data_IF_060114355093
#
_entry.id   IF_060114355093
#
_cell.length_a   1.000
_cell.length_b   1.000
_cell.length_c   1.000
_cell.angle_alpha   90.00
_cell.angle_beta   90.00
_cell.angle_gamma   90.00
#
_symmetry.space_group_name_H-M   'P 1'
#
loop_
_entity.id
_entity.type
_entity.pdbx_description
1 polymer ?
#
# COMPACT_ATOMS: atom_id res chain seq x y z
N UNK A 1 -13.73 -68.10 21.78
CA UNK A 1 -13.56 -68.94 20.66
C UNK A 1 -12.74 -68.33 19.93
N UNK A 2 -11.49 -68.80 19.42
CA UNK A 2 -10.08 -68.19 19.67
C UNK A 2 -9.69 -66.91 18.52
N UNK A 3 -8.43 -66.19 18.46
CA UNK A 3 -8.37 -65.06 17.56
C UNK A 3 -7.25 -66.13 16.55
N UNK A 4 -7.08 -65.51 15.11
CA UNK A 4 -6.16 -65.48 14.01
C UNK A 4 -5.72 -64.35 13.91
N UNK A 5 -4.14 -64.81 14.34
CA UNK A 5 -3.19 -64.40 13.94
C UNK A 5 -2.56 -64.12 12.82
N UNK A 6 -2.16 -63.00 11.78
CA UNK A 6 -2.09 -62.68 10.96
C UNK A 6 -0.23 -62.27 10.54
N UNK A 7 0.50 -63.37 10.34
CA UNK A 7 1.61 -63.08 10.18
C UNK A 7 2.02 -61.90 9.28
N UNK A 8 3.00 -60.88 9.36
CA UNK A 8 3.48 -59.72 8.66
C UNK A 8 4.84 -60.41 7.89
N UNK A 9 4.84 -60.87 6.67
CA UNK A 9 5.91 -60.72 6.27
C UNK A 9 6.92 -59.49 5.56
N UNK A 10 7.89 -59.05 5.99
CA UNK A 10 8.66 -58.29 6.00
C UNK A 10 9.86 -58.45 4.77
N UNK A 11 9.46 -58.16 3.07
CA UNK A 11 10.07 -57.92 1.94
C UNK A 11 11.12 -57.10 2.51
N UNK A 12 12.60 -57.36 2.81
CA UNK A 12 13.81 -56.54 2.48
C UNK A 12 14.22 -56.98 1.11
N UNK A 13 14.05 -55.52 0.37
CA UNK A 13 14.81 -55.43 -1.06
C UNK A 13 15.93 -54.39 -0.54
N UNK A 14 16.69 -54.91 -1.27
CA UNK A 14 17.95 -54.20 -1.24
C UNK A 14 18.41 -52.91 -2.18
N UNK A 15 18.69 -51.96 -1.37
CA UNK A 15 19.03 -51.14 -2.24
C UNK A 15 20.23 -51.06 -2.80
N UNK A 16 19.66 -50.81 -4.43
CA UNK A 16 21.00 -50.58 -5.00
C UNK A 16 21.15 -48.83 -5.29
N UNK A 17 22.25 -48.78 -4.90
CA UNK A 17 22.39 -47.20 -4.90
C UNK A 17 23.11 -46.84 -6.11
N UNK A 18 22.02 -46.66 -7.10
CA UNK A 18 22.12 -45.64 -8.26
C UNK A 18 22.42 -44.13 -8.31
N UNK A 19 23.93 -44.17 -8.11
CA UNK A 19 23.87 -42.49 -8.09
C UNK A 19 23.93 -42.14 -9.13
N UNK A 20 22.19 -41.66 -9.70
CA UNK A 20 22.22 -40.55 -10.86
C UNK A 20 22.57 -39.53 -11.28
N UNK A 21 23.31 -39.95 -12.41
CA UNK A 21 23.72 -38.10 -13.27
C UNK A 21 23.19 -37.01 -13.17
N UNK A 22 21.77 -37.05 -12.92
CA UNK A 22 20.80 -35.80 -12.58
C UNK A 22 21.00 -35.29 -11.98
N UNK A 23 21.80 -34.97 -10.54
CA UNK A 23 21.71 -33.99 -9.80
C UNK A 23 22.90 -33.04 -10.00
N UNK A 24 24.05 -33.04 -10.68
CA UNK A 24 25.21 -32.56 -11.36
C UNK A 24 24.70 -31.44 -12.84
N UNK A 25 23.70 -31.92 -13.49
CA UNK A 25 23.28 -30.97 -14.30
C UNK A 25 22.32 -30.08 -13.72
N UNK A 26 21.55 -30.03 -12.54
CA UNK A 26 21.15 -28.52 -12.30
C UNK A 26 21.92 -27.92 -11.31
N UNK A 27 22.88 -28.33 -10.73
CA UNK A 27 24.06 -27.76 -10.19
C UNK A 27 24.85 -26.66 -11.29
N UNK A 28 25.22 -27.32 -12.19
CA UNK A 28 25.74 -25.91 -13.55
C UNK A 28 24.74 -25.56 -14.01
N UNK A 29 23.88 -25.30 -13.96
CA UNK A 29 22.56 -24.24 -14.71
C UNK A 29 22.25 -23.53 -13.12
N UNK A 30 22.18 -23.71 -11.94
CA UNK A 30 22.63 -22.70 -11.10
C UNK A 30 23.36 -22.15 -10.83
N UNK A 31 24.32 -22.64 -11.05
CA UNK A 31 25.74 -22.08 -10.68
C UNK A 31 26.54 -20.88 -11.39
N UNK A 32 25.45 -21.08 -13.14
CA UNK A 32 25.81 -20.04 -14.32
C UNK A 32 25.71 -18.00 -13.17
N UNK A 33 24.14 -18.00 -12.58
CA UNK A 33 24.27 -16.64 -11.82
C UNK A 33 25.74 -16.33 -11.42
N UNK A 34 25.97 -17.16 -10.59
CA UNK A 34 27.53 -16.96 -9.84
C UNK A 34 28.57 -16.50 -9.99
N UNK A 35 28.67 -16.86 -11.50
CA UNK A 35 30.10 -16.91 -12.41
C UNK A 35 29.98 -15.49 -12.72
N UNK A 36 28.68 -14.54 -12.96
CA UNK A 36 28.82 -13.58 -13.58
C UNK A 36 29.57 -12.36 -13.56
N UNK A 37 30.15 -12.49 -12.03
CA UNK A 37 30.56 -11.59 -11.14
C UNK A 37 32.30 -11.72 -10.43
N UNK A 38 32.38 -13.41 -11.26
CA UNK A 38 33.39 -13.60 -9.80
C UNK A 38 35.12 -13.93 -10.27
N UNK A 39 34.94 -14.70 -11.37
CA UNK A 39 36.15 -15.75 -11.32
C UNK A 39 37.37 -14.74 -12.14
N UNK A 40 37.92 -14.15 -11.27
CA UNK A 40 38.53 -12.74 -12.02
C UNK A 40 40.52 -12.54 -10.86
N UNK A 41 40.59 -13.96 -10.57
CA UNK A 41 42.02 -13.61 -11.07
C UNK A 41 42.79 -13.34 -12.32
N UNK A 42 42.98 -12.75 -12.79
CA UNK A 42 43.07 -12.47 -14.38
C UNK A 42 44.96 -13.18 -14.21
N UNK A 43 45.48 -13.18 -13.77
CA UNK A 43 46.74 -13.48 -13.04
C UNK A 43 46.95 -15.30 -13.04
N UNK A 44 45.66 -16.03 -12.80
CA UNK A 44 45.70 -16.80 -12.18
C UNK A 44 45.71 -18.21 -12.94
N UNK A 45 46.58 -19.22 -13.21
CA UNK A 45 46.81 -20.71 -14.01
C UNK A 45 45.61 -21.15 -13.80
N UNK A 46 44.44 -21.73 -14.08
CA UNK A 46 43.27 -22.30 -13.93
C UNK A 46 43.07 -23.71 -14.72
N UNK A 47 43.00 -23.11 -15.64
CA UNK A 47 42.76 -24.32 -17.14
C UNK A 47 44.65 -24.99 -17.61
N UNK A 48 45.65 -24.30 -17.57
CA UNK A 48 46.70 -24.96 -17.56
C UNK A 48 47.14 -25.56 -16.74
N UNK A 49 46.98 -25.43 -15.22
CA UNK A 49 47.25 -25.99 -13.76
C UNK A 49 46.95 -27.63 -14.00
N UNK A 50 45.07 -27.55 -14.40
CA UNK A 50 44.25 -28.65 -14.82
C UNK A 50 45.00 -29.68 -15.89
N UNK A 51 46.20 -29.30 -16.44
CA UNK A 51 46.61 -29.88 -17.73
C UNK A 51 45.87 -30.09 -18.87
N UNK A 52 44.75 -29.10 -19.26
CA UNK A 52 43.84 -29.27 -20.95
C UNK A 52 42.52 -28.53 -20.77
N UNK A 53 42.46 -28.63 -21.69
CA UNK A 53 40.85 -27.95 -21.99
C UNK A 53 39.97 -29.16 -22.89
N UNK A 54 38.89 -29.31 -22.36
CA UNK A 54 37.79 -30.16 -22.30
C UNK A 54 37.02 -29.82 -23.81
N UNK A 55 36.96 -31.01 -25.05
CA UNK A 55 35.99 -30.61 -25.87
C UNK A 55 34.77 -30.68 -25.74
N UNK A 56 34.19 -30.09 -26.28
CA UNK A 56 31.96 -29.84 -25.48
C UNK A 56 31.62 -29.48 -24.44
N UNK A 57 30.98 -30.07 -23.95
CA UNK A 57 29.97 -30.36 -22.70
C UNK A 57 30.60 -31.34 -21.74
N UNK A 58 31.38 -30.81 -20.73
CA UNK A 58 32.14 -31.67 -19.49
C UNK A 58 31.86 -31.34 -18.62
N UNK A 59 31.12 -31.72 -17.36
CA UNK A 59 30.60 -31.09 -16.07
C UNK A 59 31.96 -31.49 -14.99
N UNK A 60 32.94 -32.56 -15.50
CA UNK A 60 33.90 -32.94 -14.68
C UNK A 60 35.04 -31.86 -15.07
N UNK A 61 34.95 -31.01 -16.06
CA UNK A 61 35.98 -30.38 -16.68
C UNK A 61 36.21 -28.93 -15.86
N UNK A 62 35.92 -28.80 -14.43
CA UNK A 62 36.25 -27.62 -13.49
C UNK A 62 37.41 -27.42 -12.43
N UNK A 63 37.51 -26.67 -12.34
CA UNK A 63 39.14 -25.97 -11.30
C UNK A 63 37.83 -25.49 -10.48
N UNK A 64 38.62 -25.61 -8.90
CA UNK A 64 37.98 -25.12 -7.62
C UNK A 64 38.49 -23.55 -7.81
N UNK A 65 37.72 -22.14 -7.32
CA UNK A 65 37.94 -21.12 -7.73
C UNK A 65 37.17 -20.10 -6.51
N UNK A 66 37.88 -20.50 -5.44
CA UNK A 66 37.32 -19.20 -4.27
C UNK A 66 35.84 -20.10 -3.43
N UNK A 67 34.93 -19.66 -3.40
CA UNK A 67 34.16 -20.58 -2.74
C UNK A 67 33.04 -20.90 -4.49
N UNK A 68 33.86 -21.37 -5.01
CA UNK A 68 32.75 -21.98 -6.19
C UNK A 68 33.88 -22.71 -7.16
N UNK A 69 32.94 -22.85 -8.69
CA UNK A 69 33.74 -23.23 -9.26
C UNK A 69 33.99 -23.33 -10.89
N UNK A 70 35.43 -23.03 -11.58
CA UNK A 70 34.87 -22.55 -13.05
C UNK A 70 35.18 -23.55 -14.25
N UNK A 71 35.38 -23.71 -15.31
CA UNK A 71 35.09 -25.11 -16.18
C UNK A 71 36.21 -24.61 -17.11
N UNK A 72 36.50 -25.69 -17.69
CA UNK A 72 37.96 -25.34 -18.74
C UNK A 72 37.10 -25.98 -20.17
N UNK A 73 35.79 -26.20 -20.01
CA UNK A 73 35.29 -26.70 -21.34
C UNK A 73 35.25 -25.55 -22.40
N UNK A 74 34.32 -26.11 -23.68
CA UNK A 74 33.69 -25.30 -24.82
C UNK A 74 32.72 -25.26 -24.43
N UNK A 75 31.43 -25.40 -23.48
CA UNK A 75 30.42 -24.99 -23.13
C UNK A 75 30.29 -23.84 -22.01
N UNK A 76 31.05 -24.03 -21.72
CA UNK A 76 31.71 -22.88 -20.35
C UNK A 76 31.13 -21.66 -21.30
N UNK A 77 31.76 -21.04 -22.44
CA UNK A 77 31.41 -20.08 -23.54
C UNK A 77 29.87 -20.14 -23.96
N UNK A 78 29.04 -19.53 -23.16
CA UNK A 78 27.63 -19.41 -23.49
C UNK A 78 27.22 -18.47 -22.93
N UNK A 79 26.07 -17.86 -23.13
CA UNK A 79 25.43 -16.18 -22.49
C UNK A 79 25.82 -15.73 -21.19
N UNK A 80 25.81 -16.70 -20.21
CA UNK A 80 26.17 -16.14 -18.74
C UNK A 80 27.46 -17.42 -18.64
N UNK A 81 28.84 -17.02 -18.96
CA UNK A 81 29.96 -17.42 -19.00
C UNK A 81 30.46 -17.94 -18.02
N UNK A 82 30.53 -19.23 -17.31
CA UNK A 82 31.00 -20.20 -16.47
C UNK A 82 32.64 -20.34 -16.56
N UNK A 83 33.54 -19.93 -18.21
CA UNK A 83 34.95 -19.99 -17.76
C UNK A 83 35.80 -19.98 -16.69
N UNK A 84 36.62 -20.55 -16.58
CA UNK A 84 37.68 -20.29 -15.84
C UNK A 84 38.92 -18.92 -16.59
N UNK A 85 39.46 -18.08 -15.90
CA UNK A 85 40.01 -16.28 -16.54
C UNK A 85 41.26 -16.93 -17.58
N UNK A 86 41.56 -18.10 -17.44
CA UNK A 86 42.29 -18.51 -18.52
C UNK A 86 41.55 -19.30 -19.85
N UNK A 87 40.68 -19.16 -19.56
CA UNK A 87 40.65 -20.29 -20.54
C UNK A 87 40.52 -19.39 -22.11
N UNK A 88 40.22 -18.58 -22.34
CA UNK A 88 40.44 -17.78 -23.64
C UNK A 88 41.87 -17.79 -23.84
N UNK A 89 42.69 -17.69 -23.62
CA UNK A 89 44.06 -17.88 -23.48
C UNK A 89 44.74 -19.10 -23.41
N UNK A 90 44.45 -19.73 -22.46
CA UNK A 90 44.80 -21.05 -22.70
C UNK A 90 44.07 -22.50 -23.55
N UNK A 91 43.01 -22.16 -24.13
CA UNK A 91 41.94 -23.53 -24.41
C UNK A 91 42.15 -22.92 -26.21
N UNK A 92 41.56 -21.48 -26.30
CA UNK A 92 41.50 -20.83 -27.72
C UNK A 92 42.28 -20.20 -27.81
N UNK A 93 43.16 -19.57 -27.45
CA UNK A 93 44.64 -18.92 -28.34
C UNK A 93 44.06 -17.72 -28.18
N UNK A 94 42.87 -16.81 -27.71
CA UNK A 94 42.51 -15.52 -27.95
C UNK A 94 42.20 -14.73 -26.88
N UNK A 95 42.23 -13.27 -27.25
CA UNK A 95 42.14 -12.84 -25.74
C UNK A 95 40.35 -13.11 -25.16
N UNK A 96 40.55 -12.78 -23.97
CA UNK A 96 38.95 -13.02 -23.34
C UNK A 96 38.04 -11.65 -24.01
N UNK A 97 36.80 -12.04 -24.16
CA UNK A 97 35.75 -11.38 -24.42
C UNK A 97 36.27 -9.64 -23.33
N UNK A 98 36.07 -8.69 -23.91
CA UNK A 98 35.89 -7.27 -23.63
C UNK A 98 34.43 -7.77 -22.24
N UNK A 99 34.52 -8.09 -20.76
CA UNK A 99 33.44 -7.72 -20.04
C UNK A 99 33.46 -6.36 -19.62
N UNK A 100 32.55 -5.92 -19.89
CA UNK A 100 32.77 -3.94 -19.70
C UNK A 100 32.52 -4.15 -18.02
N UNK A 101 33.31 -3.66 -17.11
CA UNK A 101 33.22 -2.99 -16.00
C UNK A 101 32.01 -1.67 -15.89
N UNK A 102 30.94 -1.55 -15.13
CA UNK A 102 30.54 -0.15 -14.57
C UNK A 102 31.34 -0.22 -13.49
N UNK A 103 31.32 1.49 -13.09
CA UNK A 103 31.62 1.86 -11.62
C UNK A 103 30.66 2.47 -10.89
N UNK A 104 30.76 2.13 -9.80
CA UNK A 104 29.54 3.15 -8.89
C UNK A 104 30.39 3.31 -7.52
N UNK A 105 30.58 4.34 -6.62
CA UNK A 105 31.08 4.87 -5.07
C UNK A 105 32.27 4.18 -5.25
N UNK A 106 33.25 4.18 -6.34
CA UNK A 106 34.71 3.25 -6.30
C UNK A 106 34.38 1.84 -6.16
N UNK A 107 33.38 1.20 -6.12
CA UNK A 107 32.96 -0.29 -6.70
C UNK A 107 32.82 -0.53 -7.68
N UNK A 108 33.32 -1.56 -8.53
CA UNK A 108 33.54 -2.13 -9.67
C UNK A 108 31.99 -3.23 -9.97
N UNK A 109 31.13 -3.16 -10.73
CA UNK A 109 30.52 -4.21 -11.12
C UNK A 109 30.67 -4.78 -12.27
N UNK A 110 29.88 -6.02 -12.62
CA UNK A 110 30.34 -6.65 -14.20
C UNK A 110 29.30 -6.39 -15.00
N UNK A 111 29.51 -7.07 -16.03
CA UNK A 111 28.58 -7.01 -16.92
C UNK A 111 26.91 -8.19 -16.51
N UNK A 112 25.61 -7.82 -16.39
CA UNK A 112 25.25 -8.71 -15.81
C UNK A 112 24.47 -7.86 -14.40
N UNK A 113 25.35 -7.77 -13.91
CA UNK A 113 25.15 -7.06 -12.34
C UNK A 113 24.47 -6.01 -12.49
N UNK A 114 23.08 -5.64 -11.63
CA UNK A 114 22.04 -4.88 -11.09
C UNK A 114 22.45 -4.43 -9.59
N UNK A 115 22.13 -2.88 -9.66
CA UNK A 115 21.80 -2.49 -8.38
C UNK A 115 19.90 -1.98 -8.84
N UNK A 116 19.83 -1.29 -7.45
CA UNK A 116 18.27 -0.40 -7.72
C UNK A 116 18.60 0.84 -6.73
N UNK A 117 18.36 2.18 -8.27
CA UNK A 117 18.75 3.33 -7.97
C UNK A 117 16.88 4.21 -7.10
N UNK A 118 16.60 4.46 -6.16
CA UNK A 118 15.24 4.64 -6.40
C UNK A 118 14.40 3.44 -7.07
N UNK A 119 13.52 3.67 -7.59
CA UNK A 119 12.57 2.92 -8.46
C UNK A 119 12.87 1.92 -9.33
N UNK A 120 13.95 2.55 -10.00
CA UNK A 120 14.87 2.18 -11.58
C UNK A 120 15.65 1.00 -11.16
N UNK A 121 15.79 -0.07 -11.77
CA UNK A 121 16.67 -1.01 -11.40
C UNK A 121 17.98 -1.01 -12.92
N UNK A 122 19.12 -0.33 -12.44
CA UNK A 122 19.93 -0.35 -13.38
C UNK A 122 20.81 -1.96 -13.47
N UNK A 123 20.86 -1.96 -15.13
CA UNK A 123 22.24 -2.90 -15.38
C UNK A 123 23.51 -3.04 -15.62
N UNK A 124 24.60 -3.40 -15.09
CA UNK A 124 25.93 -3.16 -15.94
C UNK A 124 25.75 -3.55 -17.25
N UNK A 125 25.94 -3.18 -18.61
CA UNK A 125 25.94 -3.62 -19.56
C UNK A 125 27.35 -3.98 -20.20
N UNK A 126 27.45 -5.24 -21.20
CA UNK A 126 28.33 -5.49 -22.00
C UNK A 126 29.73 -4.25 -22.57
N UNK A 127 28.77 -3.12 -22.69
CA UNK A 127 29.56 -2.08 -22.80
C UNK A 127 30.21 -1.26 -21.55
N UNK A 128 29.96 -1.51 -20.66
CA UNK A 128 30.69 -1.13 -19.66
C UNK A 128 30.08 0.40 -18.58
N UNK A 129 28.71 0.29 -19.15
CA UNK A 129 27.53 1.56 -19.00
C UNK A 129 26.62 0.72 -18.29
N UNK A 130 26.10 1.60 -17.27
CA UNK A 130 24.87 1.19 -16.86
C UNK A 130 23.75 1.51 -17.69
N UNK A 131 22.74 0.68 -17.83
CA UNK A 131 21.57 0.58 -18.32
C UNK A 131 20.30 0.46 -17.27
N UNK A 132 19.54 1.97 -17.30
CA UNK A 132 18.66 1.40 -15.85
C UNK A 132 17.70 2.19 -16.65
N UNK A 133 16.31 1.40 -15.86
CA UNK A 133 14.99 1.49 -16.28
C UNK A 133 14.88 3.20 -16.03
N UNK A 134 13.56 3.48 -17.07
CA UNK A 134 13.30 5.17 -16.73
C UNK A 134 11.67 4.90 -16.17
N UNK A 135 11.80 4.64 -14.73
CA UNK A 135 9.75 4.55 -14.52
C UNK A 135 9.92 5.86 -13.97
N UNK A 136 9.13 6.88 -13.59
CA UNK A 136 8.83 7.42 -12.42
C UNK A 136 8.46 7.02 -11.54
N UNK A 137 9.35 7.14 -10.38
CA UNK A 137 9.42 7.27 -8.97
C UNK A 137 8.32 8.36 -8.22
N UNK A 138 7.49 7.16 -7.22
CA UNK A 138 7.16 7.89 -6.14
C UNK A 138 7.95 8.76 -5.28
N UNK A 139 9.00 8.79 -5.21
CA UNK A 139 9.97 9.75 -4.32
C UNK A 139 11.06 10.18 -5.17
N UNK A 140 10.32 11.47 -5.81
CA UNK A 140 10.85 12.08 -7.17
C UNK A 140 12.02 13.25 -6.10
N UNK A 141 13.32 13.18 -6.24
CA UNK A 141 13.72 14.65 -6.07
C UNK A 141 13.34 15.64 -7.10
N UNK A 142 13.88 15.72 -8.17
CA UNK A 142 13.35 16.90 -8.34
C UNK A 142 12.11 17.69 -8.51
N UNK A 143 10.81 16.55 -8.29
CA UNK A 143 9.92 17.26 -7.95
C UNK A 143 9.84 17.66 -6.68
N UNK A 144 10.82 17.41 -5.80
CA UNK A 144 10.59 17.62 -4.29
C UNK A 144 11.45 18.91 -3.98
N UNK A 145 12.60 19.11 -4.84
CA UNK A 145 13.49 20.24 -5.03
C UNK A 145 12.37 21.40 -5.43
N UNK A 146 11.86 21.11 -6.97
CA UNK A 146 10.87 21.85 -7.35
C UNK A 146 10.11 23.16 -6.67
N UNK A 147 9.19 21.60 -6.03
CA UNK A 147 8.16 22.42 -4.60
C UNK A 147 8.89 23.16 -3.98
N UNK A 148 9.52 22.48 -3.39
CA UNK A 148 10.46 23.31 -2.41
C UNK A 148 11.33 24.56 -2.65
N UNK A 149 11.65 24.72 -3.60
CA UNK A 149 12.44 25.70 -4.01
C UNK A 149 10.85 26.93 -4.85
N UNK A 150 10.22 26.43 -4.96
CA UNK A 150 8.85 27.66 -5.69
C UNK A 150 8.30 28.04 -4.46
N UNK A 151 7.14 28.74 -5.13
CA UNK A 151 5.95 29.42 -4.18
C UNK A 151 4.79 29.04 -4.39
N UNK A 152 5.10 27.33 -4.23
CA UNK A 152 3.57 26.44 -4.39
C UNK A 152 2.22 26.85 -3.20
N UNK A 153 2.87 27.18 -1.88
CA UNK A 153 1.81 27.60 -0.98
C UNK A 153 2.24 26.58 0.31
N UNK A 154 2.85 24.70 -0.25
CA UNK A 154 3.09 23.76 0.88
C UNK A 154 4.77 23.49 0.55
N UNK A 155 4.61 22.44 1.08
CA UNK A 155 6.41 21.70 1.05
C UNK A 155 6.23 20.50 1.26
N UNK A 156 7.19 19.67 -0.02
CA UNK A 156 7.17 18.62 -0.12
C UNK A 156 8.29 17.45 0.67
N UNK A 157 8.56 16.53 0.79
CA UNK A 157 8.99 15.53 2.13
C UNK A 157 9.63 13.98 1.14
N UNK A 158 10.72 13.68 1.44
CA UNK A 158 11.23 12.25 1.07
C UNK A 158 10.49 11.10 1.86
N UNK A 159 9.66 9.75 1.58
CA UNK A 159 9.29 9.28 2.53
C UNK A 159 10.21 7.38 2.35
N UNK A 160 10.24 7.20 3.24
CA UNK A 160 11.17 5.95 3.24
C UNK A 160 9.55 5.08 3.10
N UNK A 161 8.70 5.21 3.24
CA UNK A 161 7.83 3.85 3.34
C UNK A 161 7.07 3.98 1.43
N UNK A 162 7.39 4.94 0.52
CA UNK A 162 7.37 4.67 -0.46
C UNK A 162 8.84 4.91 -1.33
N UNK A 163 9.99 4.95 -0.64
CA UNK A 163 11.11 5.07 -1.54
C UNK A 163 11.19 3.44 -2.23
N UNK A 164 11.76 3.40 -3.64
CA UNK A 164 11.67 2.31 -4.15
C UNK A 164 10.82 2.12 -5.14
N UNK A 165 9.15 2.63 -4.80
CA UNK A 165 7.92 2.20 -5.71
C UNK A 165 7.76 3.32 -7.12
N UNK A 166 7.70 2.74 -7.96
CA UNK A 166 6.82 3.37 -9.09
C UNK A 166 5.76 4.32 -9.01
N UNK A 167 5.26 5.10 -9.49
CA UNK A 167 4.09 6.13 -9.44
C UNK A 167 2.97 4.70 -9.94
N UNK A 168 2.96 3.95 -10.64
CA UNK A 168 1.89 2.96 -11.23
C UNK A 168 2.31 2.29 -9.41
N UNK A 169 2.63 1.74 -9.63
CA UNK A 169 2.69 0.94 -7.88
C UNK A 169 1.87 1.88 -6.67
N UNK A 170 2.50 3.29 -6.52
CA UNK A 170 1.73 3.86 -5.66
C UNK A 170 0.61 3.87 -5.92
N UNK A 171 0.22 4.33 -7.16
CA UNK A 171 -1.50 4.78 -7.79
C UNK A 171 -1.79 3.19 -7.57
N UNK A 172 -1.94 2.20 -7.72
CA UNK A 172 -2.26 0.91 -7.77
C UNK A 172 -2.46 0.21 -6.31
N UNK A 173 -1.27 0.83 -5.24
CA UNK A 173 -1.49 -0.12 -4.16
C UNK A 173 -1.39 1.12 -2.69
N UNK A 174 -1.89 2.50 -2.85
CA UNK A 174 -1.91 3.48 -1.86
C UNK A 174 -3.18 3.83 -2.34
N UNK A 175 -3.86 3.90 -2.84
CA UNK A 175 -5.14 4.61 -3.50
C UNK A 175 -5.86 3.50 -3.34
N UNK A 176 -7.05 3.02 -4.29
CA UNK A 176 -8.01 2.42 -3.98
C UNK A 176 -9.48 2.12 -4.04
N UNK A 177 -9.85 3.96 -4.47
CA UNK A 177 -11.21 4.18 -4.42
C UNK A 177 -11.48 4.32 -5.91
N UNK A 178 -12.96 3.22 -6.30
CA UNK A 178 -13.01 3.74 -7.57
C UNK A 178 -14.18 5.21 -7.57
N UNK A 179 -13.71 5.72 -9.22
CA UNK A 179 -14.95 6.42 -9.45
C UNK A 179 -16.36 5.91 -9.21
N UNK A 180 -16.92 6.99 -8.71
CA UNK A 180 -18.52 6.62 -8.75
C UNK A 180 -18.85 6.86 -9.79
N UNK A 181 -19.90 5.71 -9.91
CA UNK A 181 -20.79 5.37 -11.46
C UNK A 181 -21.83 7.05 -11.76
N UNK A 182 -22.27 7.25 -12.66
CA UNK A 182 -23.27 8.77 -12.88
C UNK A 182 -24.45 7.93 -12.21
N UNK A 183 -24.57 6.96 -11.79
CA UNK A 183 -26.33 6.52 -10.96
C UNK A 183 -26.14 6.80 -9.83
N UNK A 184 -24.73 7.09 -8.89
CA UNK A 184 -24.31 7.17 -7.93
C UNK A 184 -24.28 8.60 -7.89
N UNK A 185 -23.55 9.41 -8.63
CA UNK A 185 -23.80 10.58 -8.43
C UNK A 185 -25.03 11.01 -8.57
N UNK A 186 -25.76 10.80 -8.73
CA UNK A 186 -27.29 11.39 -8.77
C UNK A 186 -28.12 10.56 -7.34
N UNK A 187 -27.06 9.91 -6.39
CA UNK A 187 -27.69 9.60 -5.05
C UNK A 187 -28.58 10.73 -4.67
N UNK A 188 -29.31 10.39 -3.91
CA UNK A 188 -29.66 10.89 -2.66
C UNK A 188 -28.78 12.06 -2.13
N UNK A 189 -29.14 13.40 -3.15
CA UNK A 189 -28.20 14.85 -2.85
C UNK A 189 -29.28 15.30 -1.64
N UNK A 190 -28.80 15.71 -0.40
CA UNK A 190 -29.24 16.53 0.43
C UNK A 190 -28.74 18.13 0.26
N UNK A 191 -30.05 19.24 0.53
CA UNK A 191 -29.78 20.28 -0.10
C UNK A 191 -29.98 20.67 1.49
N UNK A 192 -28.97 21.65 2.09
CA UNK A 192 -28.50 21.89 3.57
C UNK A 192 -29.77 23.12 3.46
N UNK A 193 -30.72 23.67 4.48
CA UNK A 193 -31.14 24.54 4.26
C UNK A 193 -30.18 25.27 5.10
N UNK A 194 -29.37 27.09 4.28
CA UNK A 194 -28.79 28.03 4.30
C UNK A 194 -29.62 29.13 5.03
N UNK A 195 -30.96 29.12 5.29
CA UNK A 195 -31.94 30.16 5.36
C UNK A 195 -32.09 30.44 6.66
N UNK A 196 -31.79 29.81 7.76
CA UNK A 196 -31.70 30.09 8.79
C UNK A 196 -30.67 31.44 9.91
N UNK A 197 -31.91 32.60 9.25
CA UNK A 197 -31.05 33.69 10.12
C UNK A 197 -30.00 33.60 11.46
N UNK A 198 -28.59 33.54 11.44
CA UNK A 198 -27.93 32.58 12.23
C UNK A 198 -26.66 32.15 12.83
N UNK A 199 -26.95 31.43 11.67
CA UNK A 199 -25.44 30.52 11.27
C UNK A 199 -24.59 31.08 10.78
N UNK A 200 -23.99 31.60 11.46
CA UNK A 200 -22.44 32.09 11.06
C UNK A 200 -21.48 30.71 10.92
N UNK A 201 -20.82 30.75 9.73
CA UNK A 201 -19.84 30.03 9.55
C UNK A 201 -18.68 30.19 10.33
N UNK A 202 -17.93 29.76 11.30
CA UNK A 202 -16.44 30.61 11.56
C UNK A 202 -15.45 30.16 10.35
N UNK A 203 -14.54 31.16 10.84
CA UNK A 203 -13.48 31.77 9.42
C UNK A 203 -12.59 30.13 9.57
N UNK A 204 -12.14 29.32 11.25
CA UNK A 204 -11.93 28.13 11.21
C UNK A 204 -12.61 27.10 11.67
N UNK A 205 -12.57 25.67 11.67
CA UNK A 205 -13.11 24.78 12.39
C UNK A 205 -12.41 23.42 12.44
N UNK A 206 -12.41 22.58 13.64
CA UNK A 206 -11.83 21.42 13.79
C UNK A 206 -12.52 20.63 14.72
N UNK A 207 -13.31 19.52 13.69
CA UNK A 207 -14.11 18.57 14.50
C UNK A 207 -13.46 17.71 15.82
N UNK A 208 -12.19 18.00 15.86
CA UNK A 208 -11.57 16.95 17.32
C UNK A 208 -11.35 18.29 18.41
N UNK A 209 -11.43 19.54 18.00
CA UNK A 209 -12.13 20.75 19.34
C UNK A 209 -12.95 20.70 19.79
N UNK A 210 -14.34 20.31 18.70
CA UNK A 210 -15.66 20.41 18.77
C UNK A 210 -15.95 18.98 19.45
N UNK A 211 -15.21 17.54 19.13
CA UNK A 211 -15.87 16.71 19.76
C UNK A 211 -14.60 16.02 20.58
N UNK A 212 -14.17 16.72 21.66
CA UNK A 212 -12.74 15.92 22.00
C UNK A 212 -13.07 14.43 22.36
N UNK A 213 -11.64 13.69 22.09
CA UNK A 213 -11.86 11.77 22.37
C UNK A 213 -13.31 11.58 21.21
N UNK A 214 -13.48 11.85 20.54
CA UNK A 214 -14.54 11.22 19.57
C UNK A 214 -14.48 11.19 18.18
N UNK A 215 -13.19 11.75 17.54
CA UNK A 215 -12.54 11.84 16.16
C UNK A 215 -11.11 10.79 16.67
N UNK A 216 -11.62 10.09 15.84
CA UNK A 216 -10.19 8.99 15.26
C UNK A 216 -8.67 9.01 14.91
N UNK A 217 -7.89 9.15 15.49
CA UNK A 217 -6.50 9.19 14.68
C UNK A 217 -6.61 8.36 13.68
N UNK A 218 -5.71 8.84 12.35
CA UNK A 218 -5.61 8.30 11.53
C UNK A 218 -4.76 7.09 11.05
N UNK A 219 -5.17 6.25 10.13
CA UNK A 219 -4.64 5.01 9.86
C UNK A 219 -3.70 4.63 8.80
N UNK A 220 -2.93 3.48 8.92
CA UNK A 220 -2.13 3.12 7.60
C UNK A 220 -2.73 1.78 6.95
N UNK A 221 -2.98 1.99 5.50
CA UNK A 221 -3.39 1.28 4.46
C UNK A 221 -2.65 0.14 4.12
N UNK A 222 -1.29 0.83 4.71
CA UNK A 222 -0.08 0.15 3.20
C UNK A 222 -0.10 -0.69 2.35
N UNK A 223 0.63 -0.97 2.02
CA UNK A 223 0.53 -1.54 0.39
C UNK A 223 -0.98 -2.40 -0.28
N UNK A 224 -1.88 -1.80 0.32
CA UNK A 224 -3.54 -2.15 -0.06
C UNK A 224 -3.86 -1.04 -0.43
N UNK A 225 -4.50 -1.45 -1.71
CA UNK A 225 -5.56 -0.02 -2.53
C UNK A 225 -6.80 -0.53 -1.38
N UNK A 226 -7.17 0.16 -0.55
CA UNK A 226 -7.84 0.50 0.30
C UNK A 226 -8.55 1.87 1.21
N UNK A 227 -8.37 2.43 0.32
CA UNK A 227 -8.69 3.93 0.90
C UNK A 227 -10.36 3.77 1.15
N UNK A 228 -11.27 3.14 -0.17
CA UNK A 228 -12.43 3.32 0.12
C UNK A 228 -12.82 2.98 1.68
N UNK A 229 -11.91 1.41 2.09
CA UNK A 229 -12.41 0.81 3.29
C UNK A 229 -12.28 1.38 4.78
N UNK A 230 -10.94 2.44 4.50
CA UNK A 230 -10.57 3.23 5.85
C UNK A 230 -11.08 4.03 6.03
N UNK A 231 -11.68 5.10 4.77
CA UNK A 231 -12.15 6.30 5.06
C UNK A 231 -13.66 6.02 5.40
N UNK A 232 -14.04 5.13 4.91
CA UNK A 232 -16.02 4.54 5.25
C UNK A 232 -15.63 4.29 6.86
N UNK A 233 -14.69 3.34 7.35
CA UNK A 233 -14.51 2.72 8.59
C UNK A 233 -14.58 3.83 9.69
N UNK A 234 -13.61 5.07 9.08
CA UNK A 234 -13.16 6.31 9.81
C UNK A 234 -14.15 7.13 10.09
N UNK A 235 -15.03 7.39 9.21
CA UNK A 235 -16.63 8.47 8.98
C UNK A 235 -17.10 7.90 9.95
N UNK A 236 -17.71 6.68 9.85
CA UNK A 236 -18.70 6.04 10.48
C UNK A 236 -18.06 5.84 12.27
N UNK A 237 -16.59 5.75 12.01
CA UNK A 237 -16.42 5.60 13.99
C UNK A 237 -16.83 7.03 14.51
N UNK A 238 -16.11 8.08 14.24
CA UNK A 238 -16.07 9.40 14.24
C UNK A 238 -17.80 9.62 14.94
N UNK A 239 -18.72 9.49 13.70
CA UNK A 239 -19.98 9.88 13.45
C UNK A 239 -20.86 8.83 14.48
N UNK A 240 -20.34 8.11 14.68
CA UNK A 240 -21.38 7.10 15.99
C UNK A 240 -20.88 7.55 17.21
N UNK A 241 -19.55 7.96 17.51
CA UNK A 241 -18.85 8.66 18.56
C UNK A 241 -19.54 9.65 19.22
N UNK A 242 -19.78 10.56 17.75
CA UNK A 242 -20.33 12.04 18.06
C UNK A 242 -22.20 11.79 18.55
N UNK A 243 -22.63 11.17 17.72
CA UNK A 243 -24.16 10.84 18.14
C UNK A 243 -24.33 10.47 18.95
N UNK A 244 -23.54 9.19 19.08
CA UNK A 244 -23.38 8.51 21.09
C UNK A 244 -23.17 9.74 21.81
N UNK A 245 -22.45 11.02 21.66
CA UNK A 245 -22.23 11.68 22.62
C UNK A 245 -21.13 11.10 23.61
N UNK A 246 -20.80 10.61 22.66
CA UNK A 246 -19.37 9.85 23.23
C UNK A 246 -19.36 7.83 24.65
N UNK A 247 -21.28 7.96 24.25
CA UNK A 247 -21.30 6.66 25.21
C UNK A 247 -20.90 5.38 24.67
N UNK A 248 -20.72 5.48 23.01
CA UNK A 248 -19.78 4.75 22.26
C UNK A 248 -18.86 5.16 21.17
N UNK A 249 -17.13 4.74 21.48
CA UNK A 249 -16.10 5.37 20.85
C UNK A 249 -15.81 4.21 20.09
N UNK A 250 -16.57 3.38 19.23
CA UNK A 250 -16.07 2.45 18.52
C UNK A 250 -14.95 3.16 17.39
N UNK A 251 -13.52 2.38 17.66
CA UNK A 251 -13.07 2.40 16.40
C UNK A 251 -13.29 1.07 15.14
N UNK A 252 -13.93 1.59 14.10
CA UNK A 252 -14.03 0.02 12.98
C UNK A 252 -13.65 -0.02 12.02
N UNK A 253 -12.84 -1.66 12.03
CA UNK A 253 -11.98 -2.28 11.42
C UNK A 253 -12.58 -2.22 9.95
N UNK A 254 -11.56 -1.20 9.22
CA UNK A 254 -11.03 -1.25 7.65
C UNK A 254 -11.04 -2.81 7.31
N UNK A 255 -10.35 -3.50 8.36
CA UNK A 255 -10.13 -5.30 7.48
C UNK A 255 -11.62 -5.84 7.24
N UNK A 256 -12.85 -6.10 8.12
CA UNK A 256 -13.88 -6.61 7.91
C UNK A 256 -14.68 -5.68 6.73
N UNK A 257 -14.49 -4.81 6.10
CA UNK A 257 -14.81 -4.26 4.90
C UNK A 257 -14.02 -4.78 3.76
N UNK A 258 -12.77 -4.55 3.82
CA UNK A 258 -11.78 -5.32 3.17
C UNK A 258 -12.03 -6.81 2.44
N UNK A 259 -12.13 -7.60 3.80
CA UNK A 259 -12.38 -9.35 4.04
C UNK A 259 -13.91 -9.17 3.81
N UNK A 260 -14.82 -9.25 3.78
CA UNK A 260 -16.17 -9.71 4.03
C UNK A 260 -17.00 -8.95 3.33
N UNK A 261 -16.66 -7.63 2.73
CA UNK A 261 -17.47 -7.14 1.36
C UNK A 261 -17.29 -7.09 -0.10
N UNK A 262 -17.60 -8.42 -0.50
CA UNK A 262 -16.79 -9.03 -1.75
C UNK A 262 -17.64 -9.02 -2.90
N UNK A 263 -19.17 -8.00 -2.55
CA UNK A 263 -20.12 -7.63 -3.48
C UNK A 263 -19.30 -6.45 -4.46
N UNK A 264 -19.15 -6.40 -5.81
CA UNK A 264 -18.17 -6.20 -6.39
C UNK A 264 -16.93 -5.06 -5.90
N UNK A 265 -16.16 -5.50 -5.19
CA UNK A 265 -15.49 -5.01 -4.27
C UNK A 265 -14.14 -5.96 -4.61
N UNK A 266 -12.88 -4.91 -4.47
CA UNK A 266 -11.97 -5.58 -5.00
C UNK A 266 -10.71 -6.12 -3.94
N UNK A 267 -11.30 -5.76 -2.36
CA UNK A 267 -10.48 -5.68 -1.41
C UNK A 267 -9.21 -4.39 -1.36
N UNK A 268 -8.00 -5.04 -1.39
CA UNK A 268 -6.76 -4.45 -1.48
C UNK A 268 -6.49 -4.36 -2.83
N UNK A 269 -6.97 -5.01 -3.88
CA UNK A 269 -7.70 -4.51 -5.67
C UNK A 269 -8.24 -3.08 -5.95
N UNK A 270 -8.73 -2.70 -4.83
CA UNK A 270 -9.87 -1.41 -4.85
C UNK A 270 -11.00 -1.65 -4.83
N UNK A 271 -12.08 -0.59 -4.09
CA UNK A 271 -13.41 -0.66 -4.03
C UNK A 271 -14.19 0.26 -4.35
N UNK A 272 -15.60 0.53 -3.93
CA UNK A 272 -16.33 1.50 -4.08
C UNK A 272 -16.62 2.32 -3.08
N UNK A 273 -16.80 3.07 -2.61
CA UNK A 273 -17.23 3.92 -1.17
C UNK A 273 -18.99 3.74 -1.00
N UNK A 274 -19.34 4.11 -1.86
CA UNK A 274 -21.45 3.69 -2.22
C UNK A 274 -21.70 2.08 -1.72
N UNK A 275 -20.66 1.20 -2.43
CA UNK A 275 -20.95 -0.51 -1.80
C UNK A 275 -20.41 -0.48 -0.56
N UNK A 276 -19.27 0.31 -0.03
CA UNK A 276 -19.19 -0.18 1.36
C UNK A 276 -20.02 0.91 2.63
N UNK A 277 -20.66 1.76 2.02
CA UNK A 277 -21.94 2.55 3.03
C UNK A 277 -23.19 1.26 2.89
N UNK A 278 -23.03 0.96 1.78
CA UNK A 278 -24.52 -0.21 1.99
C UNK A 278 -24.19 -1.34 2.17
N UNK A 279 -22.97 -1.98 2.67
CA UNK A 279 -22.09 -3.06 3.11
C UNK A 279 -22.37 -2.68 4.85
N UNK A 280 -22.10 -1.31 5.34
CA UNK A 280 -22.02 -1.23 6.58
C UNK A 280 -23.70 -1.33 7.13
N UNK A 281 -24.22 -0.47 6.08
CA UNK A 281 -25.84 -0.21 6.60
C UNK A 281 -26.43 -1.71 6.73
N UNK A 282 -26.07 -2.57 5.74
CA UNK A 282 -27.01 -4.00 5.70
C UNK A 282 -26.13 -5.01 6.25
N UNK A 283 -24.75 -5.08 6.73
CA UNK A 283 -24.38 -5.91 7.47
C UNK A 283 -23.53 -5.54 9.16
N UNK A 284 -22.71 -4.22 8.69
CA UNK A 284 -22.05 -3.36 9.67
C UNK A 284 -21.11 -4.27 9.64
N UNK A 285 -19.81 -3.68 10.68
CA UNK A 285 -18.39 -4.49 11.18
C UNK A 285 -18.55 -4.45 12.45
N UNK A 286 -17.49 -4.89 12.99
CA UNK A 286 -16.94 -4.80 14.11
C UNK A 286 -15.70 -4.13 14.24
N UNK A 287 -15.24 -3.66 15.93
CA UNK A 287 -13.95 -2.80 15.96
C UNK A 287 -12.77 -3.17 15.79
N UNK A 288 -11.93 -2.12 15.31
CA UNK A 288 -10.91 -2.44 14.99
C UNK A 288 -9.85 -3.80 15.80
N UNK A 289 -9.87 -3.12 17.33
CA UNK A 289 -9.69 -4.04 18.23
C UNK A 289 -10.04 -5.71 18.44
N UNK A 290 -11.25 -6.29 17.98
CA UNK A 290 -11.99 -7.12 17.20
C UNK A 290 -11.37 -7.93 16.27
N UNK A 291 -11.19 -7.23 15.35
CA UNK A 291 -10.50 -7.72 13.94
C UNK A 291 -9.61 -6.60 13.14
N UNK A 292 -8.40 -6.58 13.88
CA UNK A 292 -7.61 -6.16 13.53
C UNK A 292 -6.74 -5.74 12.00
N UNK A 293 -6.54 -5.05 11.41
CA UNK A 293 -6.04 -4.83 9.97
C UNK A 293 -4.62 -4.90 10.00
N UNK A 294 -4.83 -6.24 8.87
CA UNK A 294 -3.12 -6.99 8.80
C UNK A 294 -3.07 -6.56 7.41
N UNK A 295 -1.60 -5.26 7.13
CA UNK A 295 -1.33 -4.95 6.18
C UNK A 295 -0.70 -6.38 5.25
N UNK A 296 -0.92 -6.62 4.08
CA UNK A 296 -0.44 -7.15 3.23
C UNK A 296 1.31 -7.68 3.32
N UNK A 297 1.87 -8.65 3.68
CA UNK A 297 3.20 -8.80 3.66
C UNK A 297 3.93 -8.74 1.94
N UNK A 298 3.13 -9.58 0.74
CA UNK A 298 3.67 -9.26 -0.30
C UNK A 298 2.60 -9.04 -1.63
N UNK A 299 3.05 -8.29 -2.34
CA UNK A 299 2.36 -7.42 -3.54
C UNK A 299 2.31 -8.61 -4.96
N UNK A 300 0.73 -8.59 -5.40
CA UNK A 300 -0.69 -8.60 -5.35
C UNK A 300 -0.53 -8.54 -3.69
N UNK A 301 -1.48 -7.76 -3.32
CA UNK A 301 -2.10 -8.65 -1.96
C UNK A 301 -3.09 -9.21 -1.50
N UNK A 302 -2.85 -10.34 -0.88
CA UNK A 302 -4.10 -11.26 -0.89
C UNK A 302 -4.78 -10.76 0.59
N UNK A 303 -6.36 -11.14 0.36
CA UNK A 303 -7.21 -10.34 0.85
C UNK A 303 -7.32 -11.99 2.24
N UNK A 304 -7.23 -11.02 3.18
CA UNK A 304 -7.72 -12.53 4.04
C UNK A 304 -9.26 -13.16 3.98
N UNK A 305 -9.47 -14.58 4.22
CA UNK A 305 -10.75 -14.51 4.25
C UNK A 305 -11.61 -13.86 5.24
N UNK A 306 -12.86 -13.82 4.88
CA UNK A 306 -14.12 -12.97 5.77
C UNK A 306 -14.07 -14.24 7.02
N UNK A 307 -13.27 -13.00 8.26
CA UNK A 307 -13.53 -14.04 9.92
C UNK A 307 -14.84 -13.34 9.94
N UNK A 308 -15.28 -12.46 10.02
CA UNK A 308 -16.45 -11.68 10.31
C UNK A 308 -17.69 -11.68 9.78
N UNK A 309 -18.63 -12.51 9.47
CA UNK A 309 -20.04 -12.33 8.85
C UNK A 309 -20.78 -11.96 9.93
N UNK A 310 -21.93 -11.31 9.44
CA UNK A 310 -23.34 -11.03 10.30
C UNK A 310 -24.45 -11.70 10.46
N UNK A 311 -25.22 -12.19 11.65
CA UNK A 311 -26.41 -12.34 11.37
C UNK A 311 -27.31 -11.70 11.69
N UNK A 312 -28.33 -11.53 11.99
CA UNK A 312 -29.72 -10.59 12.41
C UNK A 312 -29.78 -11.82 13.98
N UNK A 313 -30.03 -11.20 15.33
CA UNK A 313 -30.45 -11.43 16.03
C UNK A 313 -31.69 -11.22 16.45
N UNK A 314 -32.35 -10.47 16.02
CA UNK A 314 -33.69 -9.83 16.11
C UNK A 314 -33.75 -8.77 16.64
N UNK A 315 -34.92 -7.63 16.46
CA UNK A 315 -35.45 -6.85 17.08
C UNK A 315 -34.80 -5.66 16.25
N UNK A 316 -33.79 -6.16 15.18
CA UNK A 316 -33.18 -4.90 14.22
C UNK A 316 -31.44 -5.02 15.24
N UNK A 317 -31.17 -5.90 15.68
CA UNK A 317 -29.71 -6.33 16.33
C UNK A 317 -29.14 -7.23 15.04
N UNK A 318 -27.82 -6.94 15.13
CA UNK A 318 -26.74 -8.12 14.63
C UNK A 318 -25.86 -7.79 15.55
N UNK A 319 -25.33 -9.18 15.37
CA UNK A 319 -23.68 -10.07 15.62
C UNK A 319 -22.81 -11.01 15.06
N UNK A 320 -21.63 -10.57 14.99
CA UNK A 320 -20.66 -11.12 14.52
C UNK A 320 -21.43 -13.15 14.39
N UNK A 321 -20.91 -13.63 13.37
CA UNK A 321 -21.08 -15.33 13.65
C UNK A 321 -20.24 -15.90 14.07
N UNK A 322 -19.16 -15.84 13.93
CA UNK A 322 -17.75 -16.04 14.09
C UNK A 322 -17.42 -15.07 15.83
N UNK A 323 -16.32 -15.46 16.80
CA UNK A 323 -16.11 -14.64 17.98
C UNK A 323 -14.64 -13.99 17.25
N UNK A 324 -14.02 -12.56 17.97
CA UNK A 324 -13.45 -11.78 17.49
C UNK A 324 -12.33 -12.84 17.56
N UNK A 325 -11.00 -12.26 15.99
CA UNK A 325 -10.37 -12.71 15.71
C UNK A 325 -8.86 -13.06 16.75
N UNK A 326 -9.16 -11.39 17.50
CA UNK A 326 -8.66 -11.41 18.49
C UNK A 326 -8.54 -11.65 20.19
N UNK A 327 -8.21 -12.76 20.15
CA UNK A 327 -8.78 -13.73 21.56
C UNK A 327 -8.92 -12.90 22.70
N UNK A 328 -8.31 -12.05 22.90
CA UNK A 328 -8.83 -10.97 23.93
C UNK A 328 -9.63 -10.50 24.56
N UNK A 329 -10.52 -10.18 23.06
CA UNK A 329 -11.56 -9.75 23.09
C UNK A 329 -13.05 -10.34 22.70
N UNK A 330 -14.02 -10.31 23.59
CA UNK A 330 -14.53 -11.55 23.97
C UNK A 330 -16.28 -10.35 23.28
N UNK A 331 -16.46 -9.41 22.85
CA UNK A 331 -17.29 -8.62 22.24
C UNK A 331 -17.67 -8.27 20.78
N UNK A 332 -18.44 -8.70 20.58
CA UNK A 332 -18.14 -8.95 18.77
C UNK A 332 -19.56 -8.08 17.79
N UNK A 333 -19.72 -7.18 18.68
CA UNK A 333 -20.85 -6.27 18.27
C UNK A 333 -20.72 -5.22 17.26
N UNK A 334 -21.52 -5.78 16.22
CA UNK A 334 -21.42 -4.97 15.07
C UNK A 334 -22.68 -3.73 15.01
N UNK A 335 -21.60 -2.96 14.69
CA UNK A 335 -21.79 -1.34 14.01
C UNK A 335 -22.39 -1.39 12.81
N UNK A 336 -23.35 -0.23 12.30
CA UNK A 336 -24.39 -0.32 11.43
C UNK A 336 -24.31 0.84 11.13
N UNK A 337 -24.53 1.79 9.85
CA UNK A 337 -25.23 3.09 9.48
C UNK A 337 -26.31 2.92 8.87
N UNK A 338 -27.15 4.60 8.64
CA UNK A 338 -28.27 4.31 8.25
C UNK A 338 -27.58 4.85 6.92
N UNK A 339 -28.55 4.85 5.31
CA UNK A 339 -28.07 4.71 4.12
C UNK A 339 -27.00 6.64 4.46
N UNK A 340 -26.30 6.62 3.05
CA UNK A 340 -25.44 7.68 3.01
C UNK A 340 -26.10 8.45 1.94
N UNK A 341 -26.44 9.94 2.22
CA UNK A 341 -26.47 10.90 1.48
C UNK A 341 -25.35 11.90 1.23
N UNK A 342 -25.64 12.06 -0.51
CA UNK A 342 -24.75 13.22 -0.67
C UNK A 342 -24.54 14.33 -0.72
N UNK A 343 -23.73 15.09 -0.04
CA UNK A 343 -23.90 16.67 -0.23
C UNK A 343 -23.77 17.01 -1.10
N UNK A 344 -24.02 18.43 -1.86
CA UNK A 344 -23.90 19.55 -2.88
C UNK A 344 -22.50 19.58 -3.22
N UNK A 345 -21.69 20.34 -4.34
CA UNK A 345 -20.72 20.80 -4.56
C UNK A 345 -19.95 21.99 -3.58
N UNK A 346 -21.25 22.70 -2.96
CA UNK A 346 -21.02 24.07 -2.06
C UNK A 346 -20.53 23.97 -0.86
N UNK A 347 -19.20 24.44 -0.88
CA UNK A 347 -18.24 24.64 0.31
C UNK A 347 -19.30 25.19 1.39
N UNK A 348 -20.07 25.88 1.40
CA UNK A 348 -20.78 26.35 2.55
C UNK A 348 -21.58 25.33 3.53
N UNK A 349 -22.34 24.27 2.42
CA UNK A 349 -23.61 23.00 2.52
C UNK A 349 -21.83 22.06 3.18
N UNK A 350 -20.66 21.82 2.96
CA UNK A 350 -20.20 20.63 3.50
C UNK A 350 -19.15 21.43 4.60
N UNK A 351 -19.01 22.95 5.00
CA UNK A 351 -18.80 23.17 5.91
C UNK A 351 -20.13 23.25 7.32
N UNK A 352 -21.04 23.39 6.92
CA UNK A 352 -22.20 23.37 7.65
C UNK A 352 -22.58 21.87 8.27
N UNK A 353 -22.26 20.91 7.28
CA UNK A 353 -22.69 19.58 7.35
C UNK A 353 -21.55 19.15 8.57
N UNK A 354 -20.17 19.21 8.03
CA UNK A 354 -19.16 18.99 9.21
C UNK A 354 -19.48 19.43 10.32
N UNK A 355 -19.92 21.17 10.66
CA UNK A 355 -19.90 21.31 11.86
C UNK A 355 -20.57 20.85 12.90
N UNK A 356 -22.24 20.93 12.18
CA UNK A 356 -23.46 20.37 12.85
C UNK A 356 -23.08 17.90 13.51
N UNK A 357 -22.89 17.70 12.07
CA UNK A 357 -23.06 16.28 12.04
C UNK A 357 -21.45 15.65 12.67
N UNK A 358 -20.45 15.99 12.18
CA UNK A 358 -19.00 15.69 12.04
C UNK A 358 -18.47 15.30 10.90
N UNK A 359 -17.54 14.56 10.81
CA UNK A 359 -16.39 14.17 9.45
C UNK A 359 -17.20 13.83 8.47
N UNK A 360 -16.95 14.15 7.36
CA UNK A 360 -17.91 13.57 6.24
C UNK A 360 -16.53 12.85 5.45
N UNK A 361 -17.04 11.92 4.07
CA UNK A 361 -16.09 11.13 3.51
C UNK A 361 -15.76 11.96 1.86
N UNK A 362 -15.07 12.28 1.53
CA UNK A 362 -14.60 12.63 -0.05
C UNK A 362 -13.95 11.83 -0.88
N UNK A 363 -14.36 11.99 -2.11
CA UNK A 363 -13.48 11.33 -2.87
C UNK A 363 -12.54 12.33 -3.91
N UNK A 364 -11.57 12.32 -4.29
CA UNK A 364 -10.34 12.85 -4.84
C UNK A 364 -9.51 12.52 -5.80
N UNK A 365 -9.15 13.01 -6.73
CA UNK A 365 -7.92 12.72 -7.21
C UNK A 365 -6.69 13.19 -6.72
N UNK A 366 -6.13 12.03 -6.66
CA UNK A 366 -4.58 12.00 -6.70
C UNK A 366 -3.29 11.98 -7.36
N UNK A 367 -2.46 13.46 -7.83
CA UNK A 367 -1.76 13.21 -8.65
C UNK A 367 -0.17 13.12 -8.22
N UNK A 368 0.65 12.31 -8.89
CA UNK A 368 2.08 12.18 -8.75
C UNK A 368 3.17 13.53 -7.61
N UNK A 369 2.62 14.56 -7.43
CA UNK A 369 3.47 15.29 -6.47
C UNK A 369 2.38 15.05 -4.47
N UNK A 370 1.50 14.45 -4.96
CA UNK A 370 0.41 14.75 -3.66
C UNK A 370 1.27 13.36 -2.96
N UNK A 371 1.81 12.74 -3.36
CA UNK A 371 2.56 11.31 -2.17
C UNK A 371 3.79 12.29 -1.51
N UNK A 372 4.52 13.05 -2.30
CA UNK A 372 5.42 13.97 -1.58
C UNK A 372 5.13 15.23 -0.42
N UNK A 373 3.59 15.08 -0.43
CA UNK A 373 3.01 16.29 0.50
C UNK A 373 3.80 16.58 1.63
N UNK A 374 4.32 17.56 2.38
CA UNK A 374 4.38 17.25 3.94
C UNK A 374 3.87 18.22 4.91
N UNK A 375 3.70 19.76 4.33
CA UNK A 375 2.52 20.42 4.96
C UNK A 375 2.45 21.71 4.29
N UNK A 376 1.47 22.56 4.95
CA UNK A 376 1.05 23.82 3.90
C UNK A 376 -0.40 23.32 3.09
N UNK A 377 -0.75 24.15 2.35
CA UNK A 377 -2.15 23.99 1.41
C UNK A 377 -1.59 23.38 0.43
N UNK A 378 -1.87 22.02 0.05
CA UNK A 378 -2.03 21.26 -1.09
C UNK A 378 -2.48 22.25 -2.36
N UNK A 379 -1.90 22.66 -3.83
CA UNK A 379 -2.50 22.85 -4.79
C UNK A 379 -1.46 21.75 -5.55
N UNK A 380 -2.71 21.00 -6.60
CA UNK A 380 -1.28 20.24 -7.75
C UNK A 380 -0.64 21.60 -8.68
N UNK A 381 0.56 20.91 -8.56
CA UNK A 381 1.86 22.13 -9.41
C UNK A 381 1.80 21.01 -10.86
N UNK A 382 2.75 22.41 -11.50
CA UNK A 382 2.64 22.03 -13.01
C UNK A 382 4.61 21.68 -12.94
N UNK A 383 5.16 20.75 -12.22
CA UNK A 383 6.13 20.64 -11.92
C UNK A 383 6.52 19.69 -13.25
N UNK A 384 5.76 18.67 -13.14
CA UNK A 384 5.53 17.19 -13.94
C UNK A 384 5.05 17.80 -15.59
N UNK A 385 4.36 19.13 -16.25
CA UNK A 385 4.06 19.00 -17.05
C UNK A 385 5.25 19.69 -17.93
N UNK A 386 6.87 19.89 -17.81
CA UNK A 386 7.32 19.33 -18.81
C UNK A 386 8.30 17.73 -18.95
N UNK A 387 7.71 17.13 -18.00
CA UNK A 387 8.35 15.72 -17.52
C UNK A 387 7.50 15.36 -18.79
N UNK A 388 7.98 13.87 -19.36
CA UNK A 388 7.67 12.49 -20.17
C UNK A 388 6.17 12.17 -19.43
N UNK A 389 5.09 11.54 -19.99
CA UNK A 389 3.69 11.25 -20.13
C UNK A 389 3.55 10.77 -18.26
N UNK A 390 4.43 9.97 -18.84
CA UNK A 390 4.24 8.11 -17.47
C UNK A 390 4.73 9.34 -15.88
N UNK A 391 5.04 10.58 -16.31
CA UNK A 391 5.40 11.12 -14.74
C UNK A 391 4.22 12.27 -14.32
N UNK A 392 3.45 12.10 -15.02
CA UNK A 392 1.45 12.88 -14.53
C UNK A 392 0.05 11.65 -14.85
N UNK A 393 0.52 10.92 -13.94
CA UNK A 393 -0.38 9.76 -13.75
C UNK A 393 -0.98 10.09 -12.56
N UNK A 394 -2.47 10.00 -12.72
CA UNK A 394 -3.24 10.14 -11.17
C UNK A 394 -4.15 9.17 -10.93
N UNK A 395 -4.79 8.72 -10.11
CA UNK A 395 -5.34 7.77 -9.48
C UNK A 395 -6.75 8.28 -8.35
N UNK A 396 -8.02 7.68 -8.30
CA UNK A 396 -9.12 7.99 -7.37
C UNK A 396 -8.60 7.78 -6.04
N UNK A 397 -9.03 8.46 -4.79
CA UNK A 397 -8.43 8.26 -3.21
C UNK A 397 -9.54 8.63 -2.74
N UNK A 398 -9.88 8.19 -1.48
CA UNK A 398 -11.36 8.43 -0.44
C UNK A 398 -10.18 9.11 0.77
N UNK A 399 -10.89 10.08 1.55
CA UNK A 399 -10.41 10.55 2.50
C UNK A 399 -11.32 11.35 3.25
N UNK A 400 -11.17 11.29 4.87
CA UNK A 400 -12.15 11.55 5.33
C UNK A 400 -11.74 13.47 6.08
N UNK A 401 -12.73 14.16 5.61
CA UNK A 401 -12.62 16.16 5.73
C UNK A 401 -12.91 15.81 7.39
N UNK A 402 -12.36 16.81 8.01
CA UNK A 402 -12.70 16.73 9.57
C UNK A 402 -12.32 18.43 9.83
N UNK A 403 -12.84 19.33 9.15
CA UNK A 403 -12.60 20.63 9.09
C UNK A 403 -11.89 21.66 7.79
N UNK A 404 -12.05 22.70 8.23
CA UNK A 404 -11.20 24.06 7.11
C UNK A 404 -10.64 25.20 8.32
N UNK A 405 -10.08 25.73 7.36
CA UNK A 405 -9.21 27.02 7.74
C UNK A 405 -8.90 28.10 6.66
N UNK A 406 -8.58 29.19 7.07
CA UNK A 406 -8.01 30.11 6.10
C UNK A 406 -6.80 30.49 6.78
N UNK A 407 -5.85 30.74 5.95
CA UNK A 407 -4.44 30.81 6.33
C UNK A 407 -4.38 32.69 5.54
N UNK A 408 -3.44 33.31 5.40
CA UNK A 408 -3.56 34.63 4.52
C UNK A 408 -1.80 34.85 4.53
N UNK A 409 -2.05 34.82 3.25
CA UNK A 409 -0.95 34.82 2.11
C UNK A 409 -0.25 36.07 2.03
N UNK A 410 1.71 35.93 1.91
CA UNK A 410 1.97 37.18 1.79
C UNK A 410 1.36 38.33 0.70
N UNK A 411 0.72 37.89 0.19
CA UNK A 411 -0.07 39.50 -0.44
C UNK A 411 -1.00 39.79 0.58
N UNK A 412 -1.61 39.73 1.48
CA UNK A 412 -2.60 39.44 2.29
C UNK A 412 -3.99 39.17 2.23
N UNK A 413 -3.62 37.79 0.68
CA UNK A 413 -5.17 37.29 0.26
C UNK A 413 -5.27 36.24 1.39
N UNK A 414 -6.73 35.92 1.04
CA UNK A 414 -6.97 34.90 2.17
C UNK A 414 -6.98 33.25 1.32
N UNK A 415 -6.49 32.36 1.93
CA UNK A 415 -6.23 31.13 1.49
C UNK A 415 -7.20 30.21 2.13
N UNK A 416 -8.13 29.45 1.61
CA UNK A 416 -9.21 28.85 2.26
C UNK A 416 -8.30 27.62 2.19
N UNK A 417 -8.39 26.71 2.74
CA UNK A 417 -8.41 25.25 2.99
C UNK A 417 -9.12 24.05 3.58
N UNK A 418 -9.44 23.08 3.20
CA UNK A 418 -10.13 21.90 4.09
C UNK A 418 -8.61 21.05 5.01
N UNK A 419 -9.01 20.31 6.44
CA UNK A 419 -8.51 19.94 7.00
C UNK A 419 -8.98 18.39 6.81
N UNK A 420 -7.87 17.18 5.61
CA UNK A 420 -8.62 16.37 5.50
C UNK A 420 -7.26 14.68 6.40
N UNK A 421 -7.97 13.61 6.79
CA UNK A 421 -7.18 12.90 7.48
C UNK A 421 -7.06 11.59 6.08
N UNK A 422 -5.81 11.22 5.96
CA UNK A 422 -5.40 10.74 4.89
C UNK A 422 -5.47 9.21 5.83
N UNK A 423 -4.54 7.49 5.09
CA UNK A 423 -5.18 6.65 5.61
C UNK A 423 -2.94 6.27 4.86
N UNK A 424 -2.11 6.98 5.14
CA UNK A 424 -0.86 6.59 5.17
C UNK A 424 -0.29 6.57 6.37
N UNK A 425 -0.53 6.66 7.32
CA UNK A 425 0.10 6.88 8.96
C UNK A 425 0.26 7.96 8.96
N UNK A 426 1.09 8.24 10.01
CA UNK A 426 0.93 9.61 10.82
C UNK A 426 2.51 10.17 10.55
N UNK A 427 3.76 9.44 9.66
CA UNK A 427 4.68 9.50 9.64
C UNK A 427 4.30 10.54 8.28
N UNK A 428 3.43 10.59 7.21
CA UNK A 428 3.18 10.95 6.20
C UNK A 428 2.36 12.47 6.24
N UNK A 429 2.35 13.61 5.48
CA UNK A 429 2.21 14.68 6.17
C UNK A 429 2.05 15.68 7.32
N UNK A 430 1.19 16.38 7.84
CA UNK A 430 1.03 16.82 8.67
C UNK A 430 0.51 15.58 9.89
N UNK A 431 0.88 14.83 10.42
CA UNK A 431 0.83 14.03 11.15
C UNK A 431 -0.39 13.05 10.75
N UNK A 432 -0.53 12.52 10.04
CA UNK A 432 -1.69 12.07 8.86
C UNK A 432 -2.81 12.48 8.17
N UNK A 433 -2.69 13.46 8.35
CA UNK A 433 -3.25 14.65 7.49
C UNK A 433 -3.00 15.90 6.96
N UNK A 434 -3.88 16.27 6.22
CA UNK A 434 -3.51 17.14 4.89
C UNK A 434 -4.52 18.62 4.95
N UNK A 435 -3.54 19.53 4.41
CA UNK A 435 -4.50 21.04 3.87
C UNK A 435 -4.73 21.06 2.53
N UNK A 436 -5.76 21.02 1.94
CA UNK A 436 -5.85 21.34 0.87
C UNK A 436 -6.68 22.06 0.23
N UNK A 437 -6.43 23.22 -0.65
CA UNK A 437 -7.31 24.16 -1.46
C UNK A 437 -9.29 24.01 -0.79
N UNK A 438 -9.82 25.28 -0.72
CA UNK A 438 -11.15 24.56 -0.80
C UNK A 438 -11.60 26.22 -1.48
N UNK A 439 -12.94 25.63 -2.12
CA UNK A 439 -13.79 26.26 -2.86
C UNK A 439 -13.55 26.63 -4.06
N UNK A 440 -11.99 26.05 -4.23
CA UNK A 440 -11.48 26.04 -6.07
C UNK A 440 -11.88 24.30 -7.05
N UNK A 441 -12.79 23.20 -5.93
CA UNK A 441 -12.48 22.38 -5.90
C UNK A 441 -11.31 21.71 -6.53
N UNK A 442 -10.08 21.80 -5.61
CA UNK A 442 -9.08 21.45 -5.85
C UNK A 442 -8.88 19.75 -5.98
N UNK A 443 -8.32 19.28 -6.84
CA UNK A 443 -7.91 17.32 -7.15
C UNK A 443 -9.59 16.87 -6.69
N UNK A 444 -10.72 17.76 -7.34
CA UNK A 444 -11.96 16.79 -7.55
C UNK A 444 -12.61 16.73 -5.74
N UNK A 445 -12.21 17.45 -4.37
CA UNK A 445 -12.41 16.88 -3.73
C UNK A 445 -13.67 17.14 -3.17
N UNK A 446 -14.07 18.47 -3.56
CA UNK A 446 -15.63 18.95 -3.61
C UNK A 446 -16.97 17.86 -4.41
N UNK A 447 -16.42 17.70 -5.36
CA UNK A 447 -17.04 16.66 -6.18
C UNK A 447 -18.07 16.04 -5.71
N UNK A 448 -17.54 15.16 -4.44
CA UNK A 448 -18.29 13.65 -4.39
C UNK A 448 -18.03 13.55 -2.40
N UNK A 449 -19.25 14.03 -1.76
CA UNK A 449 -18.66 13.94 -0.70
C UNK A 449 -20.33 13.52 0.18
N UNK A 450 -19.87 12.43 1.04
CA UNK A 450 -21.05 11.33 1.81
C UNK A 450 -20.66 12.14 3.17
N UNK A 451 -22.15 12.38 3.62
CA UNK A 451 -22.46 12.65 4.99
C UNK A 451 -23.15 11.40 5.17
N UNK A 452 -23.13 10.83 6.60
CA UNK A 452 -24.08 9.44 6.95
C UNK A 452 -24.39 9.44 8.59
N UNK A 453 -25.73 8.55 8.82
CA UNK A 453 -25.32 8.85 10.50
C UNK A 453 -25.35 7.65 10.97
N UNK A 454 -24.99 7.33 12.12
CA UNK A 454 -24.68 5.83 12.93
C UNK A 454 -26.27 5.38 13.08
N UNK A 455 -26.50 4.12 13.06
CA UNK A 455 -27.67 3.54 13.66
C UNK A 455 -27.57 2.95 15.14
N UNK A 456 -27.86 4.49 16.00
CA UNK A 456 -28.00 3.92 17.62
C UNK A 456 -28.88 3.71 17.48
N UNK A 457 -29.60 2.54 18.15
CA UNK A 457 -30.40 1.94 19.61
C UNK A 457 -30.29 3.00 21.16
N UNK A 458 -31.61 3.65 21.54
CA UNK A 458 -31.76 4.05 22.61
C UNK A 458 -31.21 3.19 23.86
N UNK A 459 -31.56 2.25 23.64
CA UNK A 459 -31.22 0.69 24.52
C UNK A 459 -29.44 0.29 24.53
N UNK A 460 -28.69 0.71 23.09
CA UNK A 460 -27.10 0.55 23.33
C UNK A 460 -26.60 1.17 24.12
N UNK A 461 -27.49 2.60 24.31
CA UNK A 461 -26.21 3.43 25.15
C UNK A 461 -27.01 3.40 26.46
N UNK A 462 -27.73 2.76 27.28
CA UNK A 462 -27.88 2.20 28.57
C UNK A 462 -27.22 0.88 28.76
N UNK A 463 -26.77 -0.24 27.70
CA UNK A 463 -25.75 -1.35 28.66
C UNK A 463 -24.78 -0.57 28.72
N UNK A 464 -24.23 0.72 27.97
CA UNK A 464 -22.75 0.51 27.88
C UNK A 464 -22.61 1.37 29.65
N UNK A 465 -23.36 2.08 29.65
CA UNK A 465 -23.09 2.74 31.68
C UNK A 465 -23.30 1.50 32.65
N UNK A 466 -24.14 0.44 32.14
CA UNK A 466 -23.69 -0.54 33.23
C UNK A 466 -22.69 -0.88 33.10
N UNK A 467 -21.86 -1.81 32.54
CA UNK A 467 -20.71 -2.03 32.15
C UNK A 467 -19.07 -1.51 32.50
N UNK A 468 -19.50 -0.02 32.91
CA UNK A 468 -18.32 0.85 32.93
C UNK A 468 -18.51 1.26 34.19
N UNK A 469 -19.52 0.92 35.10
CA UNK A 469 -19.91 1.04 35.98
C UNK A 469 -19.27 -0.53 37.00
N UNK A 470 -19.29 -1.17 36.27
CA UNK A 470 -18.34 -2.66 36.96
C UNK A 470 -16.56 -2.92 37.03
N UNK A 471 -16.33 -2.05 36.25
CA UNK A 471 -15.04 -2.18 36.08
C UNK A 471 -14.42 -0.74 36.82
N UNK A 472 -14.96 -0.05 37.98
CA UNK A 472 -14.53 0.62 38.92
C UNK A 472 -15.13 0.00 40.55
N UNK A 473 -15.65 -0.82 40.48
CA UNK A 473 -15.23 -1.86 41.90
C UNK A 473 -14.42 -2.86 41.43
#
# INVERSE_FOLDING_TARGET
MSPTMKLLLLCVLPLVAGEGSWSRRTRRELAGPLHTGGVRDPYGSYCERRGGCCPGRDDLCTVPYLDTICYCDLFCNRTVSDCCPDFWGHCLGVAPPFIGSCERNGNKFFSGQTYKENCNLCTCGTTGRWECEQNACLMDRDMIQAVNGGNYGWRAANYTQFYGMTLDEGISYRLGTQRPSRNILNMNEIQMNMDSQGDVLPVSFNSADKWPGKIHEPLDQGNCAASWAFSTAAVASDRISIQSMGHMTPQLSPQNLISCDTRNQGGCAGGRVDGAWWYLRRRGVVTETCYPYRPPQHTPAEVGHCMMQSRSVGRGKRQATQRCPNVHIYHNDIYQSTPPYRLSSNEEEIMKEIMDNGPVQAIMEVHEDFFVYKSGIYKHTDVSFTKAPQYRKHGTHSVRITGWGQDTDFDGAPRKYWIAANSWGKNWGEEGYFRIARGDNECEIETFVIGVWGRIAMEDMHHHHHHRRRRHI
#
